data_IF_004864061930
#
_entry.id   IF_004864061930
#
_cell.length_a   1.000
_cell.length_b   1.000
_cell.length_c   1.000
_cell.angle_alpha   90.00
_cell.angle_beta   90.00
_cell.angle_gamma   90.00
#
_symmetry.space_group_name_H-M   'P 1'
#
loop_
_entity.id
_entity.type
_entity.pdbx_description
1 polymer ?
#
# COMPACT_ATOMS: atom_id res chain seq x y z
N UNK A 1 15.18 15.87 12.90
CA UNK A 1 14.48 14.73 12.09
C UNK A 1 12.76 14.85 12.44
N UNK A 2 11.92 14.42 11.47
CA UNK A 2 10.75 14.18 11.77
C UNK A 2 10.23 13.38 10.99
N UNK A 3 9.09 12.93 11.56
CA UNK A 3 8.76 11.61 10.94
C UNK A 3 7.12 12.30 10.49
N UNK A 4 7.18 12.13 9.10
CA UNK A 4 5.72 12.88 8.31
C UNK A 4 5.36 11.92 7.76
N UNK A 5 4.22 12.04 7.75
CA UNK A 5 2.96 11.37 7.13
C UNK A 5 2.35 11.85 5.99
N UNK A 6 2.66 11.26 4.87
CA UNK A 6 1.93 12.37 3.56
C UNK A 6 0.69 11.11 2.84
N UNK A 7 -0.17 11.67 2.65
CA UNK A 7 -1.89 10.77 2.23
C UNK A 7 -1.99 11.42 1.03
N UNK A 8 -1.18 12.89 -0.19
CA UNK A 8 -1.85 13.34 -0.90
C UNK A 8 -0.93 13.29 -2.30
N UNK A 9 -0.47 14.66 -3.06
CA UNK A 9 0.70 14.59 -4.13
C UNK A 9 1.85 14.39 -3.82
N UNK A 10 1.78 14.65 -2.56
CA UNK A 10 3.94 14.18 -2.02
C UNK A 10 3.83 12.60 -2.30
N UNK A 11 2.80 11.79 -2.36
CA UNK A 11 2.96 10.15 -2.17
C UNK A 11 4.44 9.85 -3.62
N UNK A 12 4.49 8.69 -3.64
CA UNK A 12 5.58 8.33 -4.23
C UNK A 12 5.09 7.58 -5.65
N UNK A 13 5.48 8.13 -6.89
CA UNK A 13 4.81 8.27 -8.18
C UNK A 13 3.65 9.36 -8.23
N UNK A 14 3.35 10.19 -7.52
CA UNK A 14 2.42 11.34 -7.61
C UNK A 14 3.21 12.44 -8.11
N UNK A 15 3.15 13.82 -8.77
CA UNK A 15 3.21 15.08 -8.95
C UNK A 15 4.04 15.83 -8.17
N UNK A 16 4.01 15.52 -6.85
CA UNK A 16 5.24 16.64 -6.14
C UNK A 16 5.83 15.47 -4.78
N UNK A 17 5.94 14.06 -5.74
CA UNK A 17 6.85 13.21 -4.93
C UNK A 17 8.34 13.73 -4.39
N UNK A 18 8.90 14.38 -6.11
CA UNK A 18 10.63 14.99 -5.93
C UNK A 18 10.60 15.93 -4.16
N UNK A 19 9.49 16.34 -3.95
CA UNK A 19 9.72 17.18 -2.71
C UNK A 19 10.18 16.75 -1.33
N UNK A 20 10.08 15.52 -1.55
CA UNK A 20 10.81 14.19 -0.63
C UNK A 20 12.35 13.70 -0.92
N UNK A 21 12.62 14.49 -2.05
CA UNK A 21 13.68 14.04 -2.59
C UNK A 21 14.92 14.16 -1.24
N UNK A 22 15.49 12.95 -0.92
CA UNK A 22 16.51 12.82 0.19
C UNK A 22 15.83 12.53 1.33
N UNK A 23 14.58 12.21 1.86
CA UNK A 23 14.14 11.84 2.93
C UNK A 23 14.54 10.59 2.99
N UNK A 24 13.96 9.83 3.89
CA UNK A 24 13.89 8.54 4.07
C UNK A 24 12.31 7.66 4.10
N UNK A 25 12.42 7.08 3.22
CA UNK A 25 11.24 6.29 3.08
C UNK A 25 11.12 5.29 4.12
N UNK A 26 10.31 5.48 5.10
CA UNK A 26 9.94 4.59 6.22
C UNK A 26 9.05 3.44 5.85
N UNK A 27 8.35 3.52 5.05
CA UNK A 27 6.97 2.94 4.65
C UNK A 27 5.88 3.21 4.41
N UNK A 28 4.97 2.30 3.78
CA UNK A 28 3.33 2.87 4.01
C UNK A 28 2.89 2.46 5.10
N UNK A 29 2.10 3.17 5.96
CA UNK A 29 0.94 3.35 7.09
C UNK A 29 -0.14 3.90 6.73
N UNK A 30 -0.80 3.93 7.86
CA UNK A 30 -2.23 3.75 8.36
C UNK A 30 -2.72 5.07 9.79
N UNK A 31 -3.44 5.80 9.17
CA UNK A 31 -3.87 7.12 10.33
C UNK A 31 -5.42 6.94 9.92
N UNK A 32 -5.94 7.30 11.45
CA UNK A 32 -7.56 7.88 11.90
C UNK A 32 -8.02 8.87 10.51
N UNK A 33 -8.54 9.03 10.11
CA UNK A 33 -9.52 10.46 9.49
C UNK A 33 -10.59 9.97 8.66
N UNK A 34 -10.42 10.98 7.61
CA UNK A 34 -11.24 10.82 6.68
C UNK A 34 -10.84 11.82 5.31
N UNK A 35 -10.62 11.20 4.18
CA UNK A 35 -9.87 11.91 2.75
C UNK A 35 -10.97 12.73 1.98
N UNK A 36 -10.71 13.72 1.68
CA UNK A 36 -11.32 14.17 0.18
C UNK A 36 -10.48 15.03 -0.75
N UNK A 37 -11.63 14.86 -2.01
CA UNK A 37 -10.93 15.34 -2.94
C UNK A 37 -11.19 17.00 -2.95
N UNK A 38 -10.68 17.24 -3.25
CA UNK A 38 -10.45 18.94 -3.32
C UNK A 38 -10.22 19.45 -4.64
N UNK A 39 -10.43 18.70 -5.68
CA UNK A 39 -10.33 19.18 -6.87
C UNK A 39 -8.50 18.85 -7.19
N UNK A 40 -7.32 19.87 -7.02
CA UNK A 40 -6.13 19.52 -7.49
C UNK A 40 -5.54 18.77 -6.72
N UNK A 41 -5.79 18.45 -5.20
CA UNK A 41 -5.37 18.06 -4.21
C UNK A 41 -6.48 17.15 -3.01
N UNK A 42 -5.73 16.55 -2.34
CA UNK A 42 -6.65 15.37 -1.16
C UNK A 42 -6.79 17.10 -0.02
N UNK A 43 -7.80 16.81 0.76
CA UNK A 43 -7.43 17.37 2.18
C UNK A 43 -8.41 15.87 2.91
N UNK A 44 -7.08 16.42 4.21
CA UNK A 44 -7.75 15.07 5.29
C UNK A 44 -8.33 15.88 6.37
N UNK A 45 -9.43 15.12 6.75
CA UNK A 45 -10.16 15.67 8.13
C UNK A 45 -10.17 14.86 9.52
N UNK A 46 -10.54 15.34 10.36
CA UNK A 46 -10.78 14.68 11.94
C UNK A 46 -11.94 13.10 11.24
N UNK A 47 -11.69 12.20 11.46
CA UNK A 47 -12.79 11.08 11.51
C UNK A 47 -11.81 9.53 11.92
N UNK A 48 -12.80 8.21 11.79
CA UNK A 48 -12.71 7.38 11.90
C UNK A 48 -12.60 6.28 10.81
N UNK A 49 -12.14 6.80 9.64
CA UNK A 49 -12.36 6.09 8.46
C UNK A 49 -10.59 5.64 8.90
N UNK A 50 -10.18 4.81 7.51
CA UNK A 50 -8.83 4.37 7.59
C UNK A 50 -7.99 5.03 6.02
N UNK A 51 -6.79 6.03 6.43
CA UNK A 51 -6.42 6.87 5.40
C UNK A 51 -5.01 6.15 5.56
N UNK A 52 -4.55 5.80 3.76
CA UNK A 52 -3.11 5.40 3.68
C UNK A 52 -2.62 6.27 2.76
N UNK A 53 -1.26 6.27 3.80
CA UNK A 53 -0.08 7.05 3.03
C UNK A 53 0.75 6.40 3.29
N UNK A 54 2.08 7.16 3.35
CA UNK A 54 3.63 7.25 3.52
C UNK A 54 4.47 7.49 4.64
N UNK A 55 5.39 7.03 5.29
CA UNK A 55 6.13 7.70 6.50
C UNK A 55 7.14 7.92 5.94
N UNK A 56 7.49 9.20 6.21
CA UNK A 56 9.48 9.66 5.57
C UNK A 56 9.54 10.29 6.95
N UNK A 57 10.98 9.92 6.97
CA UNK A 57 11.89 10.65 8.07
C UNK A 57 12.69 11.81 7.04
N UNK A 58 12.36 13.19 7.74
CA UNK A 58 12.39 14.46 6.86
C UNK A 58 13.26 15.22 7.74
N UNK A 59 14.28 16.13 7.19
CA UNK A 59 15.23 17.25 8.04
C UNK A 59 14.10 18.29 8.08
N UNK A 60 14.65 18.85 8.83
CA UNK A 60 13.91 20.65 9.30
C UNK A 60 13.96 21.12 8.00
N UNK A 61 14.96 21.01 7.28
CA UNK A 61 14.81 22.19 5.52
C UNK A 61 13.88 21.54 4.77
N UNK A 62 13.63 19.77 4.61
CA UNK A 62 12.86 19.66 4.12
C UNK A 62 11.53 19.47 4.60
N UNK A 63 10.98 19.75 5.65
CA UNK A 63 9.75 20.02 6.80
C UNK A 63 9.51 20.96 6.47
N UNK A 64 10.22 22.45 6.31
CA UNK A 64 10.06 23.52 6.16
C UNK A 64 9.32 24.15 4.71
N UNK A 65 10.52 23.28 3.80
CA UNK A 65 9.96 23.58 2.34
C UNK A 65 8.63 22.40 1.97
N UNK A 66 8.38 21.73 2.88
CA UNK A 66 6.89 21.14 2.80
C UNK A 66 5.36 22.27 3.57
N UNK A 67 6.12 22.60 4.05
CA UNK A 67 4.92 23.29 5.31
C UNK A 67 4.52 24.68 4.04
N UNK A 68 5.67 25.02 3.12
CA UNK A 68 5.33 26.07 2.27
C UNK A 68 4.33 25.47 1.76
N UNK A 69 4.30 24.48 0.90
CA UNK A 69 3.86 23.49 0.22
C UNK A 69 2.19 23.43 0.53
N UNK A 70 2.03 23.56 1.63
CA UNK A 70 0.87 22.86 2.00
C UNK A 70 0.21 24.30 2.99
N UNK A 71 1.31 25.74 2.33
CA UNK A 71 -0.15 26.18 3.04
C UNK A 71 -0.01 26.56 4.83
N UNK A 72 1.28 25.96 5.38
CA UNK A 72 1.51 26.26 6.69
C UNK A 72 2.25 27.29 7.76
N UNK A 73 1.69 28.11 8.02
CA UNK A 73 2.59 28.82 9.15
C UNK A 73 1.86 29.28 10.37
N UNK A 74 3.13 28.53 11.25
CA UNK A 74 2.99 27.86 12.67
C UNK A 74 2.78 29.07 13.53
N UNK A 75 3.17 30.53 12.90
CA UNK A 75 2.64 31.81 13.68
C UNK A 75 0.79 32.19 13.19
N UNK A 76 0.99 31.53 12.38
CA UNK A 76 -0.95 31.58 11.88
C UNK A 76 -1.32 30.09 11.70
N UNK A 77 -1.60 29.58 12.50
CA UNK A 77 -2.20 28.09 12.50
C UNK A 77 -3.40 28.07 11.82
N UNK A 78 -4.83 29.67 12.24
CA UNK A 78 -5.91 29.43 12.15
C UNK A 78 -6.01 30.02 10.54
N UNK A 79 -4.87 31.00 9.85
CA UNK A 79 -5.00 31.42 8.61
C UNK A 79 -4.54 30.77 7.54
N UNK A 80 -3.95 29.05 7.96
CA UNK A 80 -3.20 28.86 7.17
C UNK A 80 -4.20 27.43 6.29
N UNK A 81 -3.65 27.21 5.48
CA UNK A 81 -5.02 26.31 4.34
C UNK A 81 -4.70 24.89 4.82
N UNK A 82 -3.50 24.24 5.60
CA UNK A 82 -3.71 23.27 6.79
C UNK A 82 -2.74 23.15 7.47
N UNK A 83 -3.22 21.97 8.69
CA UNK A 83 -2.62 22.52 10.30
C UNK A 83 -1.85 21.15 10.22
N UNK A 84 -0.69 20.96 10.86
CA UNK A 84 0.43 20.20 10.68
C UNK A 84 -0.11 19.58 12.32
N UNK A 85 0.14 18.44 12.66
CA UNK A 85 -0.49 17.73 13.34
C UNK A 85 0.23 16.66 14.14
N UNK A 86 0.41 16.11 15.24
CA UNK A 86 0.98 14.60 15.36
C UNK A 86 -0.29 13.71 15.55
N UNK A 87 -0.11 13.22 15.18
CA UNK A 87 -1.14 11.99 15.59
C UNK A 87 -0.91 10.07 15.31
N UNK A 88 -1.19 9.37 16.16
CA UNK A 88 -0.83 7.77 16.06
C UNK A 88 -1.34 7.35 14.54
N UNK A 89 0.21 6.96 14.39
CA UNK A 89 -0.07 5.62 12.99
C UNK A 89 0.10 4.47 12.86
N UNK A 90 -0.12 4.11 12.46
CA UNK A 90 -0.29 2.69 12.30
C UNK A 90 0.81 1.45 10.93
N UNK A 91 1.60 0.95 10.75
CA UNK A 91 2.20 0.67 9.66
C UNK A 91 1.52 -0.52 9.52
N UNK A 92 1.48 -1.23 8.76
CA UNK A 92 1.31 -2.91 7.75
C UNK A 92 1.68 -3.66 8.96
N UNK A 93 2.99 -3.43 9.14
CA UNK A 93 3.49 -4.36 10.09
C UNK A 93 2.74 -4.43 11.61
N UNK A 94 1.76 -3.78 11.82
CA UNK A 94 1.14 -3.75 12.97
C UNK A 94 1.99 -2.62 14.29
N UNK A 95 2.87 -2.52 13.83
CA UNK A 95 4.05 -1.46 14.55
C UNK A 95 3.11 0.35 14.82
N UNK A 96 2.91 0.65 15.89
CA UNK A 96 2.60 1.50 16.12
C UNK A 96 3.56 3.13 16.33
N UNK A 97 3.27 4.28 15.74
CA UNK A 97 4.05 5.20 16.08
C UNK A 97 3.31 6.31 16.10
N UNK A 98 4.24 7.78 16.49
CA UNK A 98 3.55 8.80 16.40
C UNK A 98 4.19 9.83 15.35
N UNK A 99 3.35 10.45 14.33
CA UNK A 99 3.58 10.93 12.88
C UNK A 99 3.10 12.48 12.81
N UNK A 100 3.55 13.55 12.83
CA UNK A 100 3.55 14.50 11.93
C UNK A 100 2.78 14.34 10.99
N UNK A 101 1.64 15.25 10.46
CA UNK A 101 0.46 15.32 9.19
C UNK A 101 -0.32 16.47 8.96
N UNK A 102 -0.85 17.01 7.75
CA UNK A 102 -1.39 18.44 7.57
C UNK A 102 -2.75 17.46 7.27
N UNK A 103 -3.60 18.41 8.24
CA UNK A 103 -4.90 18.38 8.38
C UNK A 103 -5.53 19.43 7.84
N UNK A 104 -6.26 19.41 6.53
CA UNK A 104 -7.06 20.86 5.88
C UNK A 104 -7.98 21.35 6.91
N UNK A 105 -7.84 22.92 6.94
CA UNK A 105 -8.57 23.94 7.80
C UNK A 105 -9.81 24.24 7.61
N UNK A 106 -10.46 23.83 6.31
CA UNK A 106 -11.79 24.22 5.85
C UNK A 106 -12.40 23.20 5.84
N UNK A 107 -13.03 22.91 6.65
CA UNK A 107 -14.14 21.53 6.63
C UNK A 107 -15.29 21.53 5.97
N UNK A 108 -15.59 22.86 5.73
CA UNK A 108 -16.87 23.10 5.05
C UNK A 108 -16.97 23.54 3.72
N UNK A 109 -15.56 23.24 2.91
CA UNK A 109 -15.54 23.36 1.32
C UNK A 109 -14.54 21.90 0.85
N UNK A 110 -15.01 20.82 1.90
CA UNK A 110 -14.01 19.78 2.16
C UNK A 110 -14.33 18.93 0.32
N UNK A 111 -15.00 19.13 -0.57
CA UNK A 111 -15.21 18.61 -1.41
C UNK A 111 -16.16 17.38 -1.72
N UNK A 112 -15.32 16.00 -2.69
CA UNK A 112 -16.19 14.78 -2.66
C UNK A 112 -14.90 14.38 -1.40
N UNK A 113 -15.76 12.89 -0.67
CA UNK A 113 -15.36 12.08 -0.14
C UNK A 113 -14.45 10.75 -0.69
N UNK A 114 -13.53 10.77 -0.05
CA UNK A 114 -12.70 9.47 -0.56
C UNK A 114 -12.56 8.29 0.19
N UNK A 115 -14.02 7.21 -0.14
CA UNK A 115 -14.28 6.31 1.21
C UNK A 115 -13.59 5.49 2.01
N UNK A 116 -12.33 5.49 1.10
CA UNK A 116 -11.70 4.30 1.13
C UNK A 116 -10.17 4.32 1.52
N UNK A 117 -10.14 5.63 1.50
CA UNK A 117 -9.13 6.63 2.13
C UNK A 117 -7.62 6.68 1.56
N UNK A 118 -7.24 6.02 0.25
CA UNK A 118 -6.03 5.72 -0.63
C UNK A 118 -6.52 7.01 -1.76
N UNK A 119 -5.34 7.95 -1.70
CA UNK A 119 -5.60 8.57 -2.74
C UNK A 119 -5.04 8.53 -4.31
N UNK A 120 -4.08 7.70 -4.16
CA UNK A 120 -3.47 6.82 -5.68
C UNK A 120 -4.46 5.54 -5.76
N UNK A 121 -5.44 4.92 -5.44
CA UNK A 121 -6.33 4.43 -5.64
C UNK A 121 -7.56 5.50 -6.32
N UNK A 122 -7.70 6.17 -5.65
CA UNK A 122 -8.86 7.39 -5.95
C UNK A 122 -8.46 7.90 -7.47
N UNK A 123 -7.54 8.43 -7.44
CA UNK A 123 -6.68 8.51 -8.86
C UNK A 123 -6.62 7.61 -10.36
N UNK A 124 -6.56 6.43 -9.92
CA UNK A 124 -6.43 5.30 -10.81
C UNK A 124 -7.96 4.71 -10.90
N UNK A 125 -9.09 4.71 -10.01
CA UNK A 125 -10.08 4.06 -10.45
C UNK A 125 -11.30 5.26 -11.26
N UNK A 126 -10.51 6.84 -11.11
CA UNK A 126 -11.58 7.83 -11.90
C UNK A 126 -10.91 7.05 -13.16
N UNK A 127 -10.19 6.71 -13.74
CA UNK A 127 -10.03 6.61 -15.00
C UNK A 127 -10.54 5.12 -16.08
N UNK A 128 -11.27 5.90 -17.01
CA UNK A 128 -11.87 4.96 -17.72
C UNK A 128 -10.61 3.25 -18.03
N UNK A 129 -11.70 2.19 -18.08
CA UNK A 129 -11.14 1.07 -18.95
C UNK A 129 -10.23 0.37 -17.77
N UNK A 130 -9.19 -0.53 -18.11
CA UNK A 130 -9.20 -1.52 -17.07
C UNK A 130 -7.98 -1.42 -15.91
N UNK A 131 -8.11 -1.85 -15.05
CA UNK A 131 -7.39 -1.32 -13.55
C UNK A 131 -6.05 -2.17 -13.34
N UNK A 132 -4.82 -1.48 -13.74
CA UNK A 132 -3.61 -2.10 -13.21
C UNK A 132 -3.29 -2.50 -11.80
N UNK A 133 -3.62 -4.18 -11.77
CA UNK A 133 -3.55 -4.74 -10.68
C UNK A 133 -2.30 -5.46 -10.42
N UNK A 134 -1.28 -5.94 -9.64
CA UNK A 134 -0.48 -6.73 -8.89
C UNK A 134 -0.85 -8.21 -8.59
N UNK A 135 -0.53 -9.28 -8.58
CA UNK A 135 0.11 -10.52 -7.95
C UNK A 135 1.44 -10.48 -7.59
N UNK A 136 0.76 -10.95 -6.32
CA UNK A 136 2.39 -11.41 -5.73
C UNK A 136 2.74 -12.75 -4.91
N UNK A 137 1.51 -13.33 -4.49
CA UNK A 137 1.33 -14.30 -3.79
C UNK A 137 0.66 -15.46 -4.49
N UNK A 138 -0.57 -16.06 -3.79
CA UNK A 138 -0.79 -17.31 -4.64
C UNK A 138 -1.73 -16.50 -5.80
N UNK A 139 -2.54 -15.78 -6.16
CA UNK A 139 -2.78 -15.34 -7.21
C UNK A 139 -1.52 -14.91 -8.26
N UNK A 140 -0.24 -15.11 -8.24
CA UNK A 140 0.18 -15.26 -9.17
C UNK A 140 0.08 -16.87 -10.33
N UNK A 141 -0.19 -17.50 -9.75
CA UNK A 141 -0.77 -18.98 -10.26
C UNK A 141 -2.24 -18.81 -10.97
N UNK A 142 -2.07 -18.96 -12.41
CA UNK A 142 -2.94 -18.68 -13.66
C UNK A 142 -4.04 -19.45 -13.15
N UNK A 143 -4.03 -20.56 -12.96
CA UNK A 143 -5.16 -21.35 -12.70
C UNK A 143 -5.94 -20.67 -11.65
N UNK A 144 -5.49 -20.57 -10.16
CA UNK A 144 -5.95 -19.99 -9.28
C UNK A 144 -6.47 -18.80 -9.01
N UNK A 145 -6.18 -17.68 -9.43
CA UNK A 145 -6.61 -16.30 -10.13
C UNK A 145 -7.36 -16.37 -11.15
N UNK A 146 -7.68 -17.06 -11.89
CA UNK A 146 -8.83 -17.49 -13.10
C UNK A 146 -10.31 -18.16 -12.71
N UNK A 147 -9.86 -19.16 -11.88
CA UNK A 147 -10.55 -19.69 -11.08
C UNK A 147 -11.28 -18.90 -9.79
N UNK A 148 -11.10 -17.73 -9.68
CA UNK A 148 -11.45 -16.74 -8.93
C UNK A 148 -12.09 -15.55 -9.10
N UNK A 149 -11.77 -15.19 -10.32
CA UNK A 149 -12.28 -14.01 -10.56
C UNK A 149 -12.30 -14.13 -12.77
N UNK A 150 -12.23 -15.45 -13.04
CA UNK A 150 -12.57 -15.77 -14.40
C UNK A 150 -11.02 -15.18 -15.10
N UNK A 151 -11.15 -15.31 -17.00
CA UNK A 151 -9.87 -15.43 -17.54
C UNK A 151 -9.31 -13.68 -16.99
N UNK A 152 -8.08 -13.74 -16.96
CA UNK A 152 -6.91 -12.48 -16.76
C UNK A 152 -6.13 -12.62 -18.31
N UNK A 153 -6.36 -11.33 -19.29
CA UNK A 153 -5.22 -10.63 -19.65
C UNK A 153 -3.72 -11.17 -19.68
N UNK A 154 -3.00 -10.77 -20.95
CA UNK A 154 -1.69 -10.64 -20.38
C UNK A 154 -0.72 -10.07 -19.16
N UNK A 155 0.26 -10.94 -18.55
CA UNK A 155 0.56 -10.72 -16.86
C UNK A 155 2.20 -10.12 -17.61
N UNK A 156 2.20 -9.38 -16.89
CA UNK A 156 3.68 -8.35 -17.26
C UNK A 156 4.43 -8.38 -15.60
N UNK A 157 5.10 -9.34 -15.55
CA UNK A 157 6.16 -9.32 -14.31
C UNK A 157 6.83 -8.05 -14.08
N UNK A 158 7.42 -8.14 -13.15
CA UNK A 158 7.98 -7.09 -12.56
C UNK A 158 8.16 -6.97 -10.64
N UNK A 159 8.18 -6.13 -10.13
CA UNK A 159 9.10 -5.94 -9.02
C UNK A 159 8.20 -4.48 -8.09
N UNK A 160 8.17 -4.88 -6.41
CA UNK A 160 7.49 -3.98 -5.74
C UNK A 160 8.55 -3.46 -4.92
N UNK A 161 8.99 -3.09 -5.56
CA UNK A 161 10.55 -2.17 -4.91
C UNK A 161 10.36 -1.89 -3.36
N UNK A 162 11.61 -2.13 -2.40
CA UNK A 162 11.62 -2.15 -1.29
C UNK A 162 10.75 -2.99 -0.15
N UNK A 163 10.02 -3.83 -0.86
CA UNK A 163 9.37 -4.89 -0.29
C UNK A 163 9.91 -6.31 -0.06
N UNK A 164 9.39 -7.00 0.92
CA UNK A 164 9.66 -8.80 0.82
C UNK A 164 8.45 -9.36 0.58
N UNK A 165 8.55 -10.77 0.14
CA UNK A 165 7.34 -11.55 0.20
C UNK A 165 7.35 -12.18 1.61
N UNK A 166 6.37 -12.30 2.49
CA UNK A 166 6.50 -12.57 3.83
C UNK A 166 5.00 -13.49 4.09
N UNK A 167 4.72 -14.70 5.18
CA UNK A 167 4.00 -15.55 5.52
C UNK A 167 3.54 -15.11 7.02
N UNK A 168 2.64 -14.22 7.47
CA UNK A 168 2.50 -13.55 8.49
C UNK A 168 1.26 -13.13 8.34
N UNK A 169 0.51 -13.28 7.27
CA UNK A 169 -1.12 -13.02 7.35
C UNK A 169 -1.60 -14.15 7.80
N UNK A 170 -2.61 -14.15 9.26
CA UNK A 170 -3.30 -14.59 9.17
C UNK A 170 -4.75 -15.70 8.37
N UNK A 171 -4.60 -16.60 8.15
CA UNK A 171 -5.79 -16.94 7.19
C UNK A 171 -7.75 -16.66 7.61
N UNK A 172 -8.69 -16.49 7.23
CA UNK A 172 -10.00 -16.24 7.30
C UNK A 172 -10.33 -17.48 9.00
N UNK A 173 -10.42 -18.59 8.02
CA UNK A 173 -10.62 -19.58 8.14
C UNK A 173 -10.20 -20.71 9.17
N UNK A 174 -8.61 -20.78 8.91
CA UNK A 174 -7.92 -21.98 9.82
C UNK A 174 -6.57 -21.51 10.72
N UNK A 175 -6.17 -21.91 11.44
CA UNK A 175 -4.97 -21.08 12.23
C UNK A 175 -3.63 -21.72 11.42
N UNK A 176 -2.89 -20.76 10.45
CA UNK A 176 -2.46 -20.72 9.52
C UNK A 176 -1.98 -19.38 8.61
N UNK A 177 -1.18 -19.05 8.17
CA UNK A 177 -0.62 -18.08 7.68
C UNK A 177 -0.70 -18.40 6.20
N UNK A 178 -0.76 -16.92 5.11
CA UNK A 178 -0.63 -17.12 3.84
C UNK A 178 0.12 -15.91 3.51
N UNK A 179 0.75 -15.80 2.12
CA UNK A 179 1.42 -14.41 2.13
C UNK A 179 0.70 -13.00 1.70
N UNK A 180 1.50 -12.46 2.48
CA UNK A 180 1.80 -10.95 2.63
C UNK A 180 2.95 -10.27 1.63
N UNK A 181 3.32 -9.13 2.05
CA UNK A 181 4.11 -8.21 1.70
C UNK A 181 4.65 -7.27 2.73
N UNK A 182 6.13 -7.11 3.22
CA UNK A 182 6.45 -6.34 3.91
C UNK A 182 7.58 -5.64 3.69
N UNK A 183 7.53 -3.96 3.88
CA UNK A 183 8.23 -2.86 3.51
C UNK A 183 10.13 -3.29 4.24
N UNK A 184 10.94 -3.15 3.59
CA UNK A 184 12.24 -3.24 4.75
C UNK A 184 13.19 -2.43 4.27
N UNK A 185 12.98 -1.81 3.01
CA UNK A 185 13.52 -1.14 2.30
C UNK A 185 14.87 -1.64 1.42
N UNK A 186 14.94 -2.75 1.83
CA UNK A 186 16.23 -3.45 1.00
C UNK A 186 15.49 -4.44 0.09
N UNK A 187 14.72 -5.05 -0.07
CA UNK A 187 14.29 -6.14 -0.56
C UNK A 187 13.31 -5.88 -1.94
N UNK A 188 13.26 -6.64 -2.67
CA UNK A 188 12.26 -6.34 -4.09
C UNK A 188 11.78 -7.71 -3.87
N UNK A 189 10.25 -7.24 -3.83
CA UNK A 189 9.21 -8.48 -3.79
C UNK A 189 8.76 -8.75 -5.86
N UNK A 190 8.64 -9.66 -6.25
CA UNK A 190 8.50 -10.48 -7.34
C UNK A 190 7.12 -9.77 -7.60
N UNK A 191 6.53 -9.40 -8.54
CA UNK A 191 5.15 -8.91 -8.84
C UNK A 191 4.68 -9.71 -10.02
N UNK A 192 3.41 -9.84 -10.74
CA UNK A 192 2.67 -9.41 -12.12
C UNK A 192 1.74 -9.21 -12.01
N UNK A 193 1.85 -7.85 -13.21
CA UNK A 193 1.35 -6.94 -13.18
C UNK A 193 -0.36 -7.44 -14.23
N UNK A 194 -1.21 -7.18 -14.04
CA UNK A 194 -2.56 -7.70 -14.46
C UNK A 194 -3.32 -6.43 -14.77
N UNK A 195 -4.02 -6.14 -16.49
CA UNK A 195 -5.19 -5.09 -16.30
C UNK A 195 -6.45 -5.57 -16.05
N UNK A 196 -7.11 -6.04 -14.41
CA UNK A 196 -8.30 -6.02 -14.32
C UNK A 196 -10.13 -5.24 -14.57
N UNK A 197 -10.84 -5.68 -15.26
CA UNK A 197 -12.04 -5.12 -15.00
C UNK A 197 -12.20 -4.58 -13.46
N UNK A 198 -13.18 -3.53 -13.01
CA UNK A 198 -13.54 -3.13 -11.74
C UNK A 198 -14.38 -4.65 -11.60
N UNK A 199 -15.28 -5.23 -12.12
CA UNK A 199 -15.69 -6.46 -11.78
C UNK A 199 -15.01 -7.72 -10.99
N UNK A 200 -14.04 -7.65 -11.74
CA UNK A 200 -12.99 -8.20 -11.24
C UNK A 200 -11.86 -8.21 -10.01
N UNK A 201 -12.05 -7.25 -9.77
CA UNK A 201 -11.10 -6.30 -8.74
C UNK A 201 -12.44 -6.54 -7.47
N UNK A 202 -13.50 -6.29 -7.81
CA UNK A 202 -14.65 -6.14 -6.85
C UNK A 202 -14.37 -8.12 -6.21
N UNK A 203 -14.67 -8.95 -7.10
CA UNK A 203 -14.69 -10.49 -6.98
C UNK A 203 -13.45 -10.70 -6.18
N UNK A 204 -12.07 -10.03 -6.55
CA UNK A 204 -11.09 -10.32 -5.90
C UNK A 204 -11.14 -9.53 -4.44
N UNK A 205 -11.27 -8.74 -4.50
CA UNK A 205 -12.11 -7.53 -3.04
C UNK A 205 -12.77 -8.74 -2.04
N UNK A 206 -13.70 -9.67 -2.46
CA UNK A 206 -14.44 -10.38 -1.38
C UNK A 206 -13.57 -11.70 -1.33
N UNK A 207 -12.58 -12.29 -2.06
CA UNK A 207 -11.80 -13.21 -1.87
C UNK A 207 -11.18 -13.09 -1.33
N UNK A 208 -9.92 -12.31 -1.01
CA UNK A 208 -9.39 -11.45 -0.35
C UNK A 208 -9.67 -10.73 1.53
N UNK A 209 -10.80 -10.70 1.38
CA UNK A 209 -12.25 -10.78 2.70
C UNK A 209 -11.90 -8.62 2.76
N UNK A 210 -11.39 -8.06 1.78
CA UNK A 210 -11.44 -6.37 2.18
C UNK A 210 -12.73 -6.10 2.61
N UNK A 211 -12.55 -5.00 3.46
CA UNK A 211 -11.19 -4.36 4.24
C UNK A 211 -10.86 -5.23 5.63
N UNK A 212 -11.48 -6.20 6.02
CA UNK A 212 -11.25 -6.97 7.07
C UNK A 212 -9.88 -7.62 7.67
N UNK A 213 -9.28 -8.19 6.32
CA UNK A 213 -8.32 -9.19 5.85
C UNK A 213 -7.08 -8.89 5.44
N UNK A 214 -7.74 -8.32 4.29
CA UNK A 214 -6.40 -7.59 3.21
C UNK A 214 -6.93 -5.82 3.38
N UNK A 215 -6.66 -5.10 2.67
CA UNK A 215 -6.67 -3.72 2.43
C UNK A 215 -6.21 -3.85 1.12
N UNK A 216 -6.55 -3.44 0.17
CA UNK A 216 -6.98 -2.87 -1.46
C UNK A 216 -5.96 -1.83 -1.00
N UNK A 217 -4.61 -1.34 -1.51
CA UNK A 217 -4.16 -0.63 -1.61
C UNK A 217 -3.62 0.15 -3.21
N UNK A 218 -2.82 1.22 -3.46
CA UNK A 218 -1.93 1.05 -4.82
C UNK A 218 -0.53 1.46 -4.09
N UNK A 219 0.01 0.85 -4.78
CA UNK A 219 1.33 0.86 -5.01
C UNK A 219 2.31 1.07 -6.02
N UNK A 220 3.61 1.71 -5.87
CA UNK A 220 4.65 2.28 -7.21
C UNK A 220 4.70 0.23 -7.61
N UNK A 221 4.70 0.51 -8.74
CA UNK A 221 5.00 -1.22 -9.55
C UNK A 221 6.20 -0.74 -10.55
N UNK A 222 7.74 -1.98 -10.61
CA UNK A 222 8.30 -1.29 -11.65
C UNK A 222 8.01 -2.90 -12.60
N UNK A 223 7.45 -2.75 -13.65
CA UNK A 223 7.87 -3.88 -14.66
C UNK A 223 9.01 -3.48 -15.28
N UNK A 224 9.35 -5.39 -15.56
CA UNK A 224 10.68 -5.48 -16.39
C UNK A 224 10.41 -5.48 -17.73
N UNK A 225 11.97 -4.42 -18.37
CA UNK A 225 12.28 -3.95 -19.55
C UNK A 225 11.26 -2.49 -20.29
N UNK A 226 10.48 -2.05 -18.84
CA UNK A 226 9.84 -0.70 -19.42
C UNK A 226 10.51 0.01 -18.21
N UNK A 227 10.68 1.31 -18.89
CA UNK A 227 10.97 2.54 -17.80
C UNK A 227 9.95 3.01 -16.69
N UNK A 228 10.48 3.36 -15.86
CA UNK A 228 9.48 3.91 -14.86
C UNK A 228 8.87 3.07 -14.28
N UNK A 229 7.42 3.65 -13.24
CA UNK A 229 6.62 3.48 -12.73
C UNK A 229 5.13 3.28 -12.77
N UNK A 230 4.36 2.22 -12.93
CA UNK A 230 3.01 1.83 -12.99
C UNK A 230 2.56 2.02 -11.26
N UNK A 231 1.47 3.14 -10.97
CA UNK A 231 0.62 2.68 -9.81
C UNK A 231 -0.38 1.54 -10.19
N UNK A 232 -0.19 0.59 -9.28
CA UNK A 232 -1.16 -0.43 -8.97
C UNK A 232 -1.86 -0.75 -7.83
N UNK A 233 -3.22 -1.83 -8.36
CA UNK A 233 -3.50 -2.09 -7.14
C UNK A 233 -2.78 -3.53 -6.88
N UNK A 234 -2.95 -3.38 -5.17
CA UNK A 234 -2.53 -4.82 -4.82
C UNK A 234 -3.01 -5.03 -3.30
N UNK A 235 -2.95 -6.21 -2.60
CA UNK A 235 -3.77 -6.42 -1.37
C UNK A 235 -3.08 -6.16 -0.27
N UNK A 236 -2.52 -6.02 0.47
CA UNK A 236 -1.90 -6.13 1.99
C UNK A 236 -2.58 -6.20 2.83
N UNK A 237 -1.61 -7.18 3.94
CA UNK A 237 -2.13 -7.38 5.21
C UNK A 237 -3.33 -6.40 6.10
N UNK A 238 -4.05 -6.77 6.35
CA UNK A 238 -4.77 -5.48 7.39
C UNK A 238 -3.88 -5.88 8.86
N UNK A 239 -3.18 -4.74 9.39
CA UNK A 239 -2.14 -5.04 10.50
C UNK A 239 -3.02 -5.65 11.67
N UNK A 240 -4.20 -5.92 11.77
CA UNK A 240 -4.86 -6.47 12.85
C UNK A 240 -4.91 -8.40 12.59
N UNK A 241 -4.28 -8.16 11.28
CA UNK A 241 -4.27 -10.06 10.63
C UNK A 241 -2.60 -10.26 10.48
N UNK A 242 -1.80 -9.39 10.85
CA UNK A 242 -0.56 -10.16 10.67
C UNK A 242 -0.42 -10.79 11.83
N UNK A 243 0.56 -11.66 12.11
CA UNK A 243 0.76 -13.21 13.07
C UNK A 243 1.75 -13.55 13.01
N UNK A 244 2.93 -13.86 13.98
CA UNK A 244 3.85 -15.30 13.81
C UNK A 244 3.33 -16.65 14.49
N UNK A 245 3.86 -17.36 14.10
CA UNK A 245 3.97 -18.65 15.01
C UNK A 245 2.92 -19.82 14.55
N UNK A 246 2.17 -19.03 13.31
CA UNK A 246 1.52 -20.05 12.73
C UNK A 246 1.91 -20.79 11.21
N UNK A 247 1.75 -21.96 11.43
CA UNK A 247 1.99 -22.76 10.06
C UNK A 247 1.30 -22.31 8.65
N UNK A 248 2.11 -22.66 7.92
CA UNK A 248 1.75 -22.15 6.49
C UNK A 248 1.24 -24.00 5.83
N UNK A 249 0.28 -23.85 4.90
CA UNK A 249 -0.43 -24.95 4.25
C UNK A 249 0.69 -25.58 3.12
N UNK A 250 0.51 -26.70 3.15
CA UNK A 250 1.49 -27.35 1.77
C UNK A 250 1.09 -27.17 0.37
N UNK A 251 -0.40 -26.72 0.32
CA UNK A 251 -1.29 -26.66 -0.34
C UNK A 251 -1.08 -25.54 -1.09
N UNK A 252 -1.31 -24.40 0.19
CA UNK A 252 -1.26 -22.98 -0.14
C UNK A 252 0.56 -23.04 -1.26
N UNK A 253 1.42 -23.43 -0.35
CA UNK A 253 3.15 -23.30 -1.12
C UNK A 253 2.73 -23.43 -2.30
N UNK A 254 1.95 -24.82 -2.84
CA UNK A 254 2.00 -25.34 -4.10
C UNK A 254 1.56 -24.18 -5.01
N UNK A 255 0.61 -23.45 -4.92
CA UNK A 255 -0.04 -22.58 -5.69
C UNK A 255 0.70 -21.24 -5.67
N UNK A 256 1.94 -20.86 -4.61
CA UNK A 256 2.79 -19.82 -4.84
C UNK A 256 4.01 -20.60 -5.83
N UNK A 257 4.52 -21.34 -5.52
CA UNK A 257 5.46 -22.16 -6.08
C UNK A 257 4.81 -22.16 -7.73
N UNK A 258 4.03 -22.68 -7.64
CA UNK A 258 3.38 -22.74 -9.55
C UNK A 258 3.65 -21.65 -10.21
N UNK A 259 2.78 -20.22 -9.02
CA UNK A 259 3.13 -19.10 -10.17
C UNK A 259 4.27 -18.44 -9.89
N UNK A 260 5.77 -18.65 -9.36
CA UNK A 260 6.63 -18.72 -9.81
C UNK A 260 7.21 -19.02 -10.68
N UNK A 261 7.04 -20.49 -10.79
CA UNK A 261 7.39 -21.32 -11.59
C UNK A 261 6.94 -20.85 -13.23
N UNK A 262 5.79 -20.52 -13.41
CA UNK A 262 5.14 -19.59 -14.34
C UNK A 262 6.11 -18.93 -15.07
N UNK A 263 6.63 -17.95 -14.29
CA UNK A 263 7.54 -16.54 -14.51
C UNK A 263 9.00 -16.64 -14.53
N UNK A 264 9.48 -18.33 -14.35
CA UNK A 264 10.91 -19.08 -13.86
C UNK A 264 12.00 -17.67 -13.13
N UNK A 265 11.10 -17.90 -12.22
CA UNK A 265 11.46 -16.81 -11.07
C UNK A 265 11.94 -17.95 -10.00
N UNK A 266 13.06 -17.36 -9.54
CA UNK A 266 13.79 -18.50 -8.34
C UNK A 266 12.86 -18.85 -7.34
N UNK A 267 13.09 -19.69 -6.28
CA UNK A 267 12.44 -19.51 -5.09
C UNK A 267 13.22 -19.05 -3.77
N UNK A 268 14.44 -18.84 -3.59
CA UNK A 268 14.85 -17.92 -2.99
C UNK A 268 13.75 -16.57 -1.77
N UNK A 269 12.81 -16.20 -2.67
CA UNK A 269 12.00 -15.31 -2.17
C UNK A 269 11.02 -16.34 -0.80
N UNK A 270 10.74 -17.51 -1.34
CA UNK A 270 9.75 -18.31 -0.80
C UNK A 270 10.44 -18.46 0.12
N UNK A 271 11.58 -19.08 0.19
CA UNK A 271 12.83 -20.02 0.95
C UNK A 271 12.65 -19.01 1.98
N UNK A 272 13.09 -17.81 1.68
CA UNK A 272 13.45 -16.35 2.89
C UNK A 272 12.00 -16.24 3.62
N UNK A 273 11.19 -16.36 3.01
CA UNK A 273 9.76 -16.28 3.92
C UNK A 273 9.25 -17.26 4.54
N UNK A 274 9.69 -18.59 4.47
CA UNK A 274 9.74 -19.74 5.02
C UNK A 274 10.35 -19.99 6.33
N UNK A 275 11.89 -19.40 6.20
CA UNK A 275 12.77 -19.37 7.05
C UNK A 275 12.63 -18.53 7.88
N UNK A 276 11.92 -16.91 8.23
CA UNK A 276 11.61 -16.20 8.36
C UNK A 276 10.50 -16.63 9.81
N UNK A 277 9.64 -17.40 9.31
CA UNK A 277 8.21 -17.93 9.74
C UNK A 277 8.86 -19.01 10.70
N UNK A 278 9.66 -20.11 10.48
CA UNK A 278 9.92 -20.53 11.44
C UNK A 278 10.86 -19.56 12.54
N UNK A 279 11.47 -18.68 12.61
CA UNK A 279 12.53 -17.97 12.91
C UNK A 279 11.60 -17.15 13.99
N UNK A 280 10.03 -17.36 13.92
CA UNK A 280 9.48 -16.75 14.82
C UNK A 280 9.10 -15.08 14.56
N UNK A 281 10.05 -14.47 13.50
CA UNK A 281 10.48 -13.44 12.88
C UNK A 281 9.84 -12.92 11.63
N UNK A 282 8.37 -12.51 11.80
CA UNK A 282 7.53 -12.38 10.81
C UNK A 282 7.72 -10.97 9.71
#
# INVERSE_FOLDING_TARGET
MTQLFVYGTLLRGLSRAQMLRGSRFLGPALILGQLFDLGSYPGLLAGQGLVVGEIHLVDSSTLQRIDRVEDFDARDPEGSLYRRKAVPARRFSGRGETVETYFYNHPSDAGVLIPHGDYRRYLIERRPGAQPTVAYGSNLSLARIEARIGPVGRRHPGLIEGFRLSLDKRAAIRRNVVANIRYTGADDCPGALHDLSLEQLQAMDRYEGTPNHYLRIVLPFRPNGRSGIRLAHTWIAHPDRVTAGLPVRAEYLSHLRSGYAQFGWPEAPITRALEALQQGNP
#
